data_IF_169559749447
#
_entry.id   IF_169559749447
#
_cell.length_a   1.000
_cell.length_b   1.000
_cell.length_c   1.000
_cell.angle_alpha   90.00
_cell.angle_beta   90.00
_cell.angle_gamma   90.00
#
_symmetry.space_group_name_H-M   'P 1'
#
loop_
_entity.id
_entity.type
_entity.pdbx_description
1 polymer ?
#
# COMPACT_ATOMS: atom_id res chain seq x y z
N UNK A 1 13.53 4.25 0.66
CA UNK A 1 12.42 3.52 0.77
C UNK A 1 13.24 2.37 0.22
N UNK A 2 12.28 1.24 0.26
CA UNK A 2 11.96 -0.33 -0.48
C UNK A 2 10.79 -0.02 -0.97
N UNK A 3 10.66 -0.43 -2.46
CA UNK A 3 9.24 -0.48 -2.83
C UNK A 3 9.45 -2.05 -4.39
N UNK A 4 8.07 -2.23 -4.21
CA UNK A 4 7.67 -3.23 -5.33
C UNK A 4 7.22 -2.51 -6.03
N UNK A 5 7.67 -2.11 -7.38
CA UNK A 5 6.88 -1.58 -8.44
C UNK A 5 6.96 -2.43 -9.60
N UNK A 6 5.39 -1.97 -10.23
CA UNK A 6 5.09 -1.97 -11.83
C UNK A 6 5.01 -0.98 -12.58
N UNK A 7 6.00 -0.89 -13.56
CA UNK A 7 6.45 -0.13 -14.92
C UNK A 7 6.14 -0.61 -15.55
N UNK A 8 6.47 0.86 -16.23
CA UNK A 8 6.05 0.69 -18.41
C UNK A 8 4.47 0.47 -18.03
N UNK A 9 3.35 1.10 -17.36
CA UNK A 9 1.76 0.69 -17.27
C UNK A 9 1.53 1.55 -18.66
N UNK A 10 0.53 1.60 -19.46
CA UNK A 10 -0.41 2.64 -20.26
C UNK A 10 -0.90 3.33 -19.47
N UNK A 11 -0.68 4.96 -19.68
CA UNK A 11 -1.54 5.92 -19.00
C UNK A 11 -2.98 5.49 -18.66
N UNK A 12 -3.54 4.31 -20.02
CA UNK A 12 -4.82 4.25 -19.87
C UNK A 12 -5.43 2.83 -19.06
N UNK A 13 -4.49 2.30 -18.67
CA UNK A 13 -4.11 1.66 -16.97
C UNK A 13 -4.09 1.96 -15.92
N UNK A 14 -2.95 3.52 -15.90
CA UNK A 14 -3.01 4.03 -14.87
C UNK A 14 -4.06 4.41 -14.12
N UNK A 15 -5.22 5.45 -15.19
CA UNK A 15 -6.23 5.36 -15.10
C UNK A 15 -7.75 4.76 -14.30
N UNK A 16 -7.42 3.37 -14.82
CA UNK A 16 -8.43 2.35 -14.24
C UNK A 16 -8.10 1.80 -13.24
N UNK A 17 -6.24 2.00 -13.18
CA UNK A 17 -5.85 1.89 -11.35
C UNK A 17 -6.52 3.26 -10.60
N UNK A 18 -6.60 4.23 -11.19
CA UNK A 18 -6.83 5.19 -10.42
C UNK A 18 -8.30 4.75 -9.63
N UNK A 19 -8.93 4.85 -10.76
CA UNK A 19 -10.77 4.65 -10.33
C UNK A 19 -11.24 3.58 -9.41
N UNK A 20 -10.12 2.66 -9.55
CA UNK A 20 -10.86 1.31 -8.51
C UNK A 20 -9.99 1.48 -7.56
N UNK A 21 -8.83 1.68 -7.31
CA UNK A 21 -8.33 2.18 -5.92
C UNK A 21 -9.50 3.28 -5.23
N UNK A 22 -9.51 4.52 -6.08
CA UNK A 22 -10.61 5.37 -5.19
C UNK A 22 -12.33 4.46 -5.20
N UNK A 23 -13.35 3.66 -5.79
CA UNK A 23 -13.44 3.26 -5.54
C UNK A 23 -13.90 2.28 -4.37
N UNK A 24 -12.72 1.46 -4.27
CA UNK A 24 -12.40 1.16 -2.61
C UNK A 24 -11.98 1.75 -1.64
N UNK A 25 -12.03 2.77 -1.81
CA UNK A 25 -12.13 4.03 -0.64
C UNK A 25 -10.41 3.75 0.13
N UNK A 26 -9.32 3.54 -0.91
CA UNK A 26 -8.01 3.42 -0.34
C UNK A 26 -7.17 5.17 -0.65
N UNK A 27 -7.98 6.01 -0.72
CA UNK A 27 -7.29 7.16 -0.93
C UNK A 27 -6.84 7.93 0.09
N UNK A 28 -5.57 8.94 -0.02
CA UNK A 28 -4.65 9.28 1.19
C UNK A 28 -5.44 10.93 0.55
N UNK A 29 -5.22 11.56 1.52
CA UNK A 29 -5.19 12.67 1.76
C UNK A 29 -4.42 13.89 0.43
N UNK A 30 -3.61 12.88 -0.20
CA UNK A 30 -2.77 13.38 -0.49
C UNK A 30 -2.85 12.31 -2.34
N UNK A 31 -2.92 13.34 -3.67
CA UNK A 31 -3.24 13.15 -4.45
C UNK A 31 -2.29 11.92 -4.92
N UNK A 32 -2.72 10.89 -5.58
CA UNK A 32 -1.43 10.10 -6.05
C UNK A 32 -1.22 8.72 -5.15
N UNK A 33 -1.83 8.93 -3.93
CA UNK A 33 -1.26 7.70 -2.58
C UNK A 33 -2.37 7.21 -2.04
N UNK A 34 -2.07 6.29 -1.85
CA UNK A 34 -3.39 5.24 -1.72
C UNK A 34 -2.88 4.78 -0.31
N UNK A 35 -3.74 4.39 0.62
CA UNK A 35 -3.62 3.74 1.99
C UNK A 35 -3.70 1.80 1.47
N UNK A 36 -2.94 0.68 1.95
CA UNK A 36 -3.58 -0.42 1.92
C UNK A 36 -3.57 -0.61 3.83
N UNK A 37 -4.63 -0.81 4.46
CA UNK A 37 -4.57 -1.07 5.75
C UNK A 37 -4.17 -2.81 5.87
N UNK A 38 -2.93 -2.55 6.89
CA UNK A 38 -2.36 -4.26 7.29
C UNK A 38 -2.83 -4.92 7.69
N UNK A 39 -3.48 -6.08 7.79
CA UNK A 39 -4.10 -7.03 8.55
C UNK A 39 -3.73 -6.93 10.07
N UNK A 40 -4.60 -7.25 11.02
CA UNK A 40 -3.69 -6.99 12.41
C UNK A 40 -2.91 -8.13 12.55
N UNK A 41 -3.18 -9.65 11.79
CA UNK A 41 -2.30 -10.90 12.07
C UNK A 41 -0.93 -10.61 11.75
N UNK A 42 -1.15 -9.55 10.29
CA UNK A 42 0.73 -9.15 9.85
C UNK A 42 1.00 -8.40 10.51
N UNK A 43 0.49 -7.31 11.37
CA UNK A 43 1.65 -6.41 12.26
C UNK A 43 2.33 -7.47 12.82
N UNK A 44 3.74 -6.42 13.17
CA UNK A 44 4.65 -6.59 14.46
C UNK A 44 3.72 -6.60 16.03
N UNK A 45 4.33 -6.98 16.75
CA UNK A 45 4.10 -6.94 18.31
C UNK A 45 3.91 -5.68 18.53
N UNK A 46 5.23 -4.85 18.45
CA UNK A 46 4.49 -2.94 18.85
C UNK A 46 3.75 -2.62 17.36
N UNK A 47 3.57 -2.55 16.49
CA UNK A 47 2.33 -2.18 15.70
C UNK A 47 1.00 -2.68 16.34
N UNK A 48 0.96 -4.05 16.87
CA UNK A 48 -0.67 -4.24 17.48
C UNK A 48 -0.72 -3.85 18.80
N UNK A 49 1.06 -3.34 19.76
CA UNK A 49 0.43 -2.87 21.06
C UNK A 49 0.46 -1.08 20.87
N UNK A 50 0.99 -0.89 19.89
CA UNK A 50 0.61 0.91 19.25
C UNK A 50 -0.69 1.15 18.87
N UNK A 51 -1.66 0.15 18.11
CA UNK A 51 -2.24 0.45 17.53
C UNK A 51 -3.47 1.15 17.63
N UNK A 52 -3.60 1.35 19.46
CA UNK A 52 -4.73 2.61 19.43
C UNK A 52 -3.84 3.75 19.66
N UNK A 53 -2.80 3.87 19.31
CA UNK A 53 -2.13 5.50 19.65
C UNK A 53 -1.47 6.28 18.56
N UNK A 54 -0.92 4.97 17.26
CA UNK A 54 -0.48 5.23 16.32
C UNK A 54 -1.15 4.86 15.22
N UNK A 55 -2.06 3.96 14.92
CA UNK A 55 -2.92 3.12 14.17
C UNK A 55 -3.70 4.41 13.34
N UNK A 56 -4.30 3.61 12.45
CA UNK A 56 -4.19 2.73 11.90
C UNK A 56 -2.81 2.39 10.72
N UNK A 57 -2.51 1.16 10.89
CA UNK A 57 -0.93 0.59 9.97
C UNK A 57 -1.49 0.38 9.24
N UNK A 58 -0.21 1.22 7.46
CA UNK A 58 -0.89 1.13 6.64
C UNK A 58 0.71 0.52 5.97
N UNK A 59 0.29 0.22 4.77
CA UNK A 59 1.44 0.55 3.31
C UNK A 59 1.16 1.12 2.01
N UNK A 60 2.12 2.14 2.26
CA UNK A 60 1.44 3.67 0.81
C UNK A 60 1.38 2.36 -0.61
N UNK A 61 0.65 2.22 -1.09
CA UNK A 61 0.58 2.76 -2.79
C UNK A 61 0.37 4.10 -3.23
N UNK A 62 1.38 4.32 -4.02
CA UNK A 62 1.80 5.38 -5.35
C UNK A 62 1.63 4.90 -6.96
N UNK A 63 0.86 5.60 -7.39
CA UNK A 63 0.72 5.95 -8.79
C UNK A 63 1.21 7.51 -9.33
N UNK A 64 1.64 7.16 -10.70
CA UNK A 64 1.78 8.49 -11.69
C UNK A 64 1.64 8.26 -13.07
N UNK A 65 2.02 8.67 -13.65
CA UNK A 65 1.76 8.53 -14.71
C UNK A 65 2.17 6.82 -16.11
N UNK A 66 2.80 6.05 -15.25
CA UNK A 66 3.59 5.02 -15.73
C UNK A 66 3.87 4.07 -15.17
N UNK A 67 3.37 4.03 -13.42
CA UNK A 67 3.75 3.18 -12.93
C UNK A 67 2.73 3.37 -11.53
N UNK A 68 2.45 1.98 -10.83
CA UNK A 68 2.50 1.77 -9.66
C UNK A 68 3.27 1.16 -8.64
N UNK A 69 3.30 1.75 -7.46
CA UNK A 69 4.35 1.17 -6.71
C UNK A 69 3.87 0.47 -5.02
N UNK A 70 4.15 -0.43 -4.56
CA UNK A 70 4.17 -0.35 -3.04
C UNK A 70 4.83 0.03 -1.95
N UNK A 71 4.73 0.66 -1.20
CA UNK A 71 6.00 1.25 -0.45
C UNK A 71 6.24 -0.16 0.73
N UNK A 72 7.59 -1.16 0.78
CA UNK A 72 7.51 -2.06 1.83
C UNK A 72 7.52 -1.66 3.33
N UNK A 73 7.18 -0.35 3.52
CA UNK A 73 6.96 0.11 4.85
C UNK A 73 5.60 0.56 5.47
N UNK A 74 5.45 -0.38 7.19
CA UNK A 74 4.35 -0.31 7.36
C UNK A 74 4.21 1.24 8.25
N UNK A 75 3.42 2.08 7.93
CA UNK A 75 3.38 3.48 8.60
C UNK A 75 2.26 3.46 9.37
N UNK A 76 2.24 4.21 10.41
CA UNK A 76 1.57 4.41 11.08
C UNK A 76 0.69 6.06 11.22
N UNK A 77 -0.87 5.61 10.71
CA UNK A 77 -1.56 6.88 10.40
C UNK A 77 -1.99 7.97 11.56
N UNK A 78 -1.61 7.77 12.94
CA UNK A 78 -2.11 8.65 13.77
C UNK A 78 -0.14 9.27 14.01
N UNK A 79 0.67 8.71 13.57
CA UNK A 79 2.11 9.45 14.36
C UNK A 79 3.06 9.08 13.29
N UNK A 80 3.93 9.68 12.90
CA UNK A 80 4.29 9.98 11.25
C UNK A 80 6.26 9.03 12.16
N UNK A 81 6.48 9.93 13.30
CA UNK A 81 7.61 9.37 13.87
C UNK A 81 7.49 8.10 15.48
N UNK A 82 7.83 7.44 14.97
CA UNK A 82 7.31 6.02 16.00
C UNK A 82 8.15 4.79 15.56
N UNK A 83 9.05 3.93 17.06
CA UNK A 83 10.14 3.19 16.23
C UNK A 83 8.99 1.89 15.47
N UNK A 84 7.41 1.69 16.01
CA UNK A 84 6.52 1.08 15.24
C UNK A 84 6.58 1.26 13.92
N UNK A 85 7.13 2.48 13.07
CA UNK A 85 7.27 2.91 11.58
C UNK A 85 8.19 2.34 11.20
N UNK A 86 8.33 0.82 10.95
CA UNK A 86 9.52 0.32 10.38
C UNK A 86 8.88 -0.71 9.10
N UNK A 87 9.87 -1.59 8.55
CA UNK A 87 10.29 -1.95 7.09
C UNK A 87 8.90 -3.11 7.41
N UNK A 88 7.81 -3.75 6.41
CA UNK A 88 7.14 -4.86 6.56
C UNK A 88 8.29 -6.14 6.59
N UNK A 89 7.25 -7.04 7.71
CA UNK A 89 7.94 -8.40 7.88
C UNK A 89 7.92 -9.23 6.57
N UNK A 90 8.34 -10.54 6.61
CA UNK A 90 8.18 -11.34 5.28
C UNK A 90 6.77 -11.83 4.52
N UNK A 91 6.40 -11.56 5.37
CA UNK A 91 5.01 -12.34 5.36
C UNK A 91 4.06 -11.08 5.60
N UNK A 92 3.95 -9.92 5.86
CA UNK A 92 3.59 -8.47 5.55
C UNK A 92 3.68 -8.25 3.90
N UNK A 93 4.69 -8.39 3.79
CA UNK A 93 5.63 -7.76 2.36
C UNK A 93 4.64 -8.80 1.27
N UNK A 94 5.03 -10.32 1.49
CA UNK A 94 4.22 -11.24 0.59
C UNK A 94 2.89 -10.98 0.17
N UNK A 95 1.74 -11.16 1.69
CA UNK A 95 0.86 -10.32 1.24
C UNK A 95 0.04 -9.13 0.45
N UNK A 96 0.88 -8.47 0.81
CA UNK A 96 1.17 -6.48 0.29
C UNK A 96 1.07 -7.16 -1.64
N UNK A 97 1.97 -7.48 -1.84
CA UNK A 97 2.83 -7.94 -3.43
C UNK A 97 1.48 -8.72 -3.90
N UNK A 98 1.15 -9.98 -3.04
CA UNK A 98 -0.03 -10.28 -3.49
C UNK A 98 -1.34 -9.74 -3.85
N UNK A 99 -1.42 -9.04 -2.85
CA UNK A 99 -2.78 -7.94 -3.31
C UNK A 99 -2.53 -7.26 -4.78
N UNK A 100 -1.24 -6.95 -4.56
CA UNK A 100 -1.34 -5.52 -5.87
C UNK A 100 -1.02 -6.63 -6.98
N UNK A 101 -0.59 -7.75 -7.24
CA UNK A 101 -0.71 -8.49 -8.58
C UNK A 101 -2.09 -9.51 -8.60
N UNK A 102 -2.92 -9.48 -7.59
CA UNK A 102 -4.24 -10.13 -7.76
C UNK A 102 -5.23 -8.51 -8.00
N UNK A 103 -4.99 -7.69 -7.60
CA UNK A 103 -5.70 -5.77 -7.76
C UNK A 103 -5.28 -6.24 -9.26
N UNK A 104 -4.21 -5.84 -10.31
CA UNK A 104 -3.90 -5.52 -11.78
C UNK A 104 -4.51 -6.59 -12.08
N UNK A 105 -4.18 -8.53 -11.78
CA UNK A 105 -5.14 -9.17 -12.37
C UNK A 105 -6.25 -9.16 -12.55
N UNK A 106 -7.43 -8.35 -11.54
CA UNK A 106 -8.84 -8.35 -11.42
C UNK A 106 -8.93 -6.94 -12.83
N UNK A 107 -7.63 -6.26 -13.00
CA UNK A 107 -7.94 -5.22 -13.98
C UNK A 107 -8.10 -5.74 -15.49
N UNK A 108 -7.56 -6.79 -15.48
CA UNK A 108 -6.93 -7.23 -16.75
C UNK A 108 -6.27 -6.49 -17.31
N UNK A 109 -5.13 -5.70 -16.55
CA UNK A 109 -4.17 -5.43 -17.14
C UNK A 109 -2.84 -6.23 -17.55
N UNK A 110 -2.16 -5.95 -18.68
CA UNK A 110 -1.51 -6.70 -19.00
C UNK A 110 -0.19 -6.14 -18.32
N UNK A 111 1.07 -7.17 -18.01
CA UNK A 111 2.13 -6.98 -17.14
C UNK A 111 2.91 -7.87 -16.71
#
# INVERSE_FOLDING_TARGET
>A
MRWYVVDELAAADVKRIVEALETRGLQSPIEGLYYLTVPEELLSEEQRAHAAECGPHVMALETEDEFLRLELLVRARGRMRCSCVHYASPEARSWAIDFLDAFIRELDIPV
#
